data_IF_112392229566
#
_entry.id   IF_112392229566
#
_cell.length_a   1.000
_cell.length_b   1.000
_cell.length_c   1.000
_cell.angle_alpha   90.00
_cell.angle_beta   90.00
_cell.angle_gamma   90.00
#
_symmetry.space_group_name_H-M   'P 1'
#
loop_
_entity.id
_entity.type
_entity.pdbx_description
1 polymer ?
#
# COMPACT_ATOMS: atom_id res chain seq x y z
N UNK A 1 -11.93 -17.22 0.09
CA UNK A 1 -12.68 -18.06 0.61
C UNK A 1 -12.91 -19.24 0.60
N UNK A 2 -13.67 -19.95 -0.85
CA UNK A 2 -13.94 -21.50 -1.33
C UNK A 2 -11.96 -21.99 -1.57
N UNK A 3 -10.98 -21.31 -1.82
CA UNK A 3 -9.89 -22.15 -2.10
C UNK A 3 -9.09 -22.15 -0.42
N UNK A 4 -9.59 -21.84 0.18
CA UNK A 4 -9.15 -22.12 1.90
C UNK A 4 -9.96 -23.24 2.48
N UNK A 5 -11.10 -23.39 1.64
CA UNK A 5 -12.01 -24.49 2.53
C UNK A 5 -11.81 -25.79 1.64
N UNK A 6 -11.23 -25.88 0.27
CA UNK A 6 -11.29 -27.11 -0.75
C UNK A 6 -9.79 -28.15 0.12
N UNK A 7 -9.97 -28.55 0.81
CA UNK A 7 -9.03 -29.76 1.37
C UNK A 7 -7.96 -29.63 0.87
N UNK A 8 -7.28 -28.45 0.35
CA UNK A 8 -6.07 -28.22 0.39
C UNK A 8 -5.20 -27.37 1.70
N UNK A 9 -4.75 -28.04 2.71
CA UNK A 9 -4.45 -28.23 3.59
C UNK A 9 -4.10 -26.70 4.01
N UNK A 10 -3.40 -26.42 3.51
CA UNK A 10 -2.94 -24.93 4.02
C UNK A 10 -2.17 -23.71 2.00
N UNK A 11 -3.67 -23.07 1.91
CA UNK A 11 -3.07 -22.04 1.32
C UNK A 11 -3.17 -20.53 2.45
N UNK A 12 -1.74 -20.72 3.20
CA UNK A 12 -1.75 -19.82 4.03
C UNK A 12 -1.38 -18.14 3.57
N UNK A 13 -2.74 -17.30 3.14
CA UNK A 13 -2.13 -16.17 2.33
C UNK A 13 -1.12 -15.38 3.26
N UNK A 14 -0.06 -15.07 2.59
CA UNK A 14 0.74 -14.02 4.02
C UNK A 14 0.01 -12.65 3.80
N UNK A 15 -0.98 -12.58 4.77
CA UNK A 15 -1.77 -11.66 4.92
C UNK A 15 -1.70 -11.38 6.51
N UNK A 16 -0.89 -10.39 6.99
CA UNK A 16 -0.66 -10.03 8.37
C UNK A 16 -1.90 -10.29 8.98
N UNK A 17 -2.08 -11.07 10.75
CA UNK A 17 -3.43 -11.38 11.03
C UNK A 17 -4.17 -10.06 11.71
N UNK A 18 -3.32 -9.08 12.38
CA UNK A 18 -3.90 -7.90 12.03
C UNK A 18 -4.70 -6.98 11.41
N UNK A 19 -5.71 -6.95 11.29
CA UNK A 19 -6.66 -5.77 10.11
C UNK A 19 -7.39 -6.43 9.50
N UNK A 20 -7.41 -8.11 9.28
CA UNK A 20 -8.24 -9.34 8.87
C UNK A 20 -10.07 -9.35 9.24
N UNK A 21 -9.76 -8.58 10.60
CA UNK A 21 -11.22 -8.32 11.30
C UNK A 21 -11.80 -7.12 11.46
N UNK A 22 -13.18 -6.70 11.38
CA UNK A 22 -13.48 -5.82 11.44
C UNK A 22 -15.29 -5.34 11.41
N UNK A 23 -15.45 -4.51 12.31
CA UNK A 23 -17.10 -4.35 12.62
C UNK A 23 -17.50 -4.41 11.36
N UNK A 24 -18.86 -5.09 11.03
CA UNK A 24 -19.36 -5.10 10.01
C UNK A 24 -20.86 -3.91 10.36
N UNK A 25 -20.42 -2.91 9.68
CA UNK A 25 -21.98 -1.68 9.38
C UNK A 25 -23.61 -2.84 9.93
N UNK A 26 -24.68 -2.20 10.97
CA UNK A 26 -25.63 -3.20 10.84
C UNK A 26 -26.70 -2.33 9.92
N UNK A 27 -26.16 -1.28 9.30
CA UNK A 27 -26.79 -0.51 7.91
C UNK A 27 -25.78 -0.92 6.91
N UNK A 28 -26.62 -1.30 5.86
CA UNK A 28 -26.21 -1.24 4.56
C UNK A 28 -24.92 0.43 4.66
N UNK A 29 -24.28 0.95 3.64
CA UNK A 29 -23.34 1.82 3.14
C UNK A 29 -23.00 1.49 2.17
N UNK A 30 -23.23 2.07 1.23
CA UNK A 30 -22.52 2.13 -0.09
C UNK A 30 -21.10 2.76 0.02
N UNK A 31 -20.14 2.19 0.01
CA UNK A 31 -18.75 2.52 -0.50
C UNK A 31 -18.34 3.10 -1.83
N UNK A 32 -18.35 4.82 -2.45
CA UNK A 32 -18.13 5.61 -2.91
C UNK A 32 -17.50 5.22 -3.99
N UNK A 33 -17.42 5.31 -5.47
CA UNK A 33 -16.42 4.97 -6.63
C UNK A 33 -15.41 6.11 -6.14
N UNK A 34 -14.70 6.21 -6.50
CA UNK A 34 -13.41 7.16 -7.48
C UNK A 34 -13.16 7.96 -5.53
N UNK A 35 -13.60 7.54 -4.71
CA UNK A 35 -12.70 8.02 -2.87
C UNK A 35 -12.03 6.71 -2.61
N UNK A 36 -10.55 7.35 -2.17
CA UNK A 36 -9.84 6.27 -1.58
C UNK A 36 -10.10 6.32 0.18
N UNK A 37 -9.52 5.53 1.26
CA UNK A 37 -9.85 5.42 2.06
C UNK A 37 -8.43 6.04 2.99
N UNK A 38 -8.55 6.57 3.76
CA UNK A 38 -7.63 7.23 4.74
C UNK A 38 -7.46 6.37 6.10
N UNK A 39 -6.33 4.89 6.03
CA UNK A 39 -6.75 3.92 7.24
C UNK A 39 -6.34 4.42 8.01
N UNK A 40 -4.88 5.05 7.85
CA UNK A 40 -4.06 5.76 8.88
C UNK A 40 -3.40 7.27 8.76
N UNK A 41 -3.71 7.79 9.82
CA UNK A 41 -3.13 9.65 9.71
C UNK A 41 -1.43 9.30 9.55
N UNK A 42 -0.58 10.58 8.93
CA UNK A 42 0.08 10.73 9.39
C UNK A 42 0.84 11.87 8.69
N UNK A 43 2.64 12.23 8.74
CA UNK A 43 2.49 13.68 8.55
C UNK A 43 4.18 13.35 7.94
N UNK A 44 4.63 12.38 8.10
CA UNK A 44 5.96 12.41 7.24
C UNK A 44 5.76 11.80 5.99
N UNK A 45 5.37 10.81 5.63
CA UNK A 45 5.63 9.81 4.33
C UNK A 45 3.82 9.29 3.90
N UNK A 46 3.12 9.60 3.21
CA UNK A 46 2.69 8.98 2.40
C UNK A 46 2.56 7.24 1.84
N UNK A 47 2.13 6.68 2.44
CA UNK A 47 2.26 4.94 1.61
C UNK A 47 0.81 4.88 1.20
N UNK A 48 0.50 4.01 0.00
CA UNK A 48 -0.52 4.28 -1.15
C UNK A 48 -0.23 2.69 -1.47
N UNK A 49 -1.13 2.23 -1.68
CA UNK A 49 -1.39 0.74 -1.58
C UNK A 49 -3.12 -0.03 -1.92
N UNK A 50 -3.39 -0.63 -2.15
CA UNK A 50 -4.20 -1.56 -2.44
C UNK A 50 -4.41 -3.06 -1.65
N UNK A 51 -6.06 -3.24 -1.68
CA UNK A 51 -6.18 -4.92 -1.38
C UNK A 51 -4.70 -5.80 -0.22
N UNK A 52 -4.34 -6.27 -0.03
CA UNK A 52 -3.06 -6.93 0.42
C UNK A 52 -2.16 -6.07 1.30
N UNK A 53 -1.86 -5.56 0.38
CA UNK A 53 -0.62 -4.08 0.47
C UNK A 53 -1.40 -3.17 1.32
N UNK A 54 -2.56 -2.80 1.60
CA UNK A 54 -2.84 -1.62 1.98
C UNK A 54 -2.55 -2.56 3.98
N UNK A 55 -2.94 -3.54 4.31
CA UNK A 55 -2.35 -4.30 5.58
C UNK A 55 -0.66 -4.34 6.14
N UNK A 56 -0.38 -4.75 5.09
CA UNK A 56 1.68 -4.81 4.88
C UNK A 56 2.00 -3.48 5.40
N UNK A 57 1.07 -2.33 4.74
CA UNK A 57 1.42 -0.96 5.12
C UNK A 57 1.04 -0.43 6.67
N UNK A 58 0.17 -0.66 6.73
CA UNK A 58 -0.22 -0.51 8.25
C UNK A 58 0.73 -1.19 9.42
N UNK A 59 1.22 -2.60 9.12
CA UNK A 59 2.35 -3.49 9.77
C UNK A 59 3.45 -2.14 9.54
N UNK A 60 4.07 -2.25 8.51
CA UNK A 60 4.82 -0.92 8.62
C UNK A 60 5.06 0.06 8.73
N UNK A 61 3.79 0.69 9.17
CA UNK A 61 3.60 1.84 9.80
C UNK A 61 3.71 1.62 11.34
N UNK A 62 3.35 0.56 11.97
CA UNK A 62 3.86 0.66 13.53
C UNK A 62 5.06 0.49 13.21
N UNK A 63 6.02 -0.09 12.73
CA UNK A 63 7.62 -0.33 12.84
C UNK A 63 7.89 0.74 12.72
N UNK A 64 7.62 1.38 11.41
CA UNK A 64 7.85 3.62 11.09
C UNK A 64 7.53 4.12 12.51
N UNK A 65 6.37 3.82 13.48
CA UNK A 65 6.25 4.73 14.39
C UNK A 65 7.23 4.79 15.29
N UNK A 66 7.38 3.64 15.67
CA UNK A 66 8.08 3.34 16.81
C UNK A 66 9.90 3.89 16.77
N UNK A 67 9.90 4.01 15.33
CA UNK A 67 11.52 4.54 15.18
C UNK A 67 11.45 6.26 15.20
N UNK A 68 9.65 6.95 15.25
CA UNK A 68 9.83 8.56 15.25
C UNK A 68 9.18 8.87 13.89
N UNK A 69 8.29 7.94 12.93
CA UNK A 69 8.42 8.11 11.55
C UNK A 69 7.15 8.00 11.66
N UNK A 70 6.45 9.24 11.34
CA UNK A 70 4.54 9.37 11.31
C UNK A 70 4.08 9.13 10.00
N UNK A 71 3.53 7.87 9.80
CA UNK A 71 3.05 7.45 8.16
C UNK A 71 1.73 7.13 7.94
N UNK A 72 1.22 8.19 7.26
CA UNK A 72 0.05 7.89 6.53
C UNK A 72 -0.24 6.89 5.47
N UNK A 73 -1.21 6.15 6.05
CA UNK A 73 -1.58 4.70 4.93
C UNK A 73 -3.01 5.28 4.16
N UNK A 74 -2.93 5.07 3.23
CA UNK A 74 -3.92 5.32 1.79
C UNK A 74 -4.61 4.30 1.39
N UNK A 75 -5.66 3.54 1.56
CA UNK A 75 -6.38 2.38 0.67
C UNK A 75 -6.52 3.18 -1.02
N UNK A 76 -6.13 2.52 -2.20
CA UNK A 76 -6.37 3.55 -2.95
C UNK A 76 -8.81 3.17 -3.13
N UNK A 77 -8.89 1.79 -2.68
CA UNK A 77 -10.17 1.36 -3.36
C UNK A 77 -10.58 1.11 -4.56
N UNK A 78 -10.43 2.02 -5.00
CA UNK A 78 -10.68 2.44 -6.56
C UNK A 78 -9.47 2.88 -7.50
N UNK A 79 -9.41 1.97 -8.19
CA UNK A 79 -8.21 2.77 -9.50
C UNK A 79 -8.54 3.16 -10.83
N UNK A 80 -9.96 3.39 -11.03
CA UNK A 80 -10.55 4.11 -12.24
C UNK A 80 -12.07 4.16 -11.80
N UNK A 81 -12.00 5.27 -11.38
CA UNK A 81 -11.54 6.77 -11.30
C UNK A 81 -10.49 6.43 -10.52
N UNK A 82 -9.61 7.19 -10.14
CA UNK A 82 -8.76 7.41 -9.18
C UNK A 82 -8.85 8.85 -8.72
N UNK A 83 -9.04 8.90 -7.17
CA UNK A 83 -9.04 9.89 -6.60
C UNK A 83 -7.79 10.78 -6.44
N UNK A 84 -7.28 11.31 -7.27
CA UNK A 84 -6.48 12.33 -7.06
C UNK A 84 -6.38 13.63 -6.47
N UNK A 85 -7.29 14.17 -6.20
CA UNK A 85 -7.40 15.49 -5.30
C UNK A 85 -7.18 14.70 -3.58
N UNK A 86 -7.63 13.62 -2.80
CA UNK A 86 -6.98 13.37 -2.14
C UNK A 86 -5.40 12.39 -1.98
N UNK A 87 -5.19 12.02 -3.21
CA UNK A 87 -3.78 11.67 -3.57
C UNK A 87 -2.46 13.46 -3.13
N UNK A 88 -3.32 14.26 -3.92
CA UNK A 88 -2.75 15.59 -3.77
C UNK A 88 -2.37 15.75 -2.42
N UNK A 89 -3.55 15.72 -1.48
CA UNK A 89 -3.76 16.61 -0.40
C UNK A 89 -2.59 15.47 0.38
N UNK A 90 -2.80 14.43 0.67
CA UNK A 90 -1.52 13.49 1.12
C UNK A 90 -0.34 13.69 0.55
N UNK A 91 0.03 14.17 -0.05
CA UNK A 91 1.54 13.78 -0.53
C UNK A 91 1.67 15.38 -0.31
N UNK A 92 1.23 16.19 -0.63
CA UNK A 92 1.64 18.02 -0.15
C UNK A 92 1.47 18.29 1.24
N UNK A 93 1.37 17.10 1.94
CA UNK A 93 1.12 17.38 3.30
C UNK A 93 2.60 16.66 3.94
N UNK A 94 2.35 15.98 3.57
CA UNK A 94 4.38 14.48 3.58
C UNK A 94 5.67 15.05 2.72
N UNK A 95 5.07 15.37 2.24
CA UNK A 95 6.07 15.95 0.60
C UNK A 95 7.33 14.41 0.55
N UNK A 96 6.41 13.39 0.56
CA UNK A 96 7.28 11.81 0.78
C UNK A 96 5.52 10.47 0.32
N UNK A 97 6.46 10.00 -1.23
CA UNK A 97 5.13 9.01 -1.90
C UNK A 97 6.28 8.06 -1.52
N UNK A 98 5.56 6.41 -0.95
CA UNK A 98 5.97 5.23 -1.37
C UNK A 98 4.45 4.29 -1.54
N UNK A 99 4.44 4.07 -2.87
CA UNK A 99 3.35 3.23 -3.20
C UNK A 99 3.89 1.84 -3.41
N UNK A 100 2.69 0.80 -2.34
CA UNK A 100 3.35 -0.64 -2.49
C UNK A 100 2.13 -0.96 -3.74
N UNK A 101 2.61 -1.81 -4.22
CA UNK A 101 1.49 -2.41 -5.28
C UNK A 101 2.27 -3.95 -5.47
N UNK A 102 1.69 -5.08 -5.78
CA UNK A 102 1.46 -6.52 -5.77
C UNK A 102 2.17 -6.34 -7.47
N UNK A 103 1.74 -5.93 -8.29
CA UNK A 103 1.69 -5.32 -9.92
C UNK A 103 3.45 -5.10 -9.94
N UNK A 104 3.74 -5.10 -10.89
CA UNK A 104 5.30 -5.47 -11.53
C UNK A 104 5.59 -3.91 -11.52
N UNK A 105 6.52 -3.59 -10.78
CA UNK A 105 7.39 -2.22 -11.11
C UNK A 105 7.68 -1.56 -12.30
N UNK A 106 7.93 -2.30 -12.95
CA UNK A 106 7.94 -1.66 -14.86
C UNK A 106 6.30 -1.99 -15.89
N UNK A 107 6.01 -0.49 -15.67
CA UNK A 107 4.17 -0.18 -16.23
C UNK A 107 3.10 -0.80 -15.36
N UNK A 108 3.22 -0.88 -14.26
CA UNK A 108 2.35 -0.93 -13.20
C UNK A 108 1.86 0.11 -12.77
N UNK A 109 0.98 -0.07 -12.04
CA UNK A 109 -0.01 1.46 -11.50
C UNK A 109 1.00 2.31 -10.39
N UNK A 110 1.99 1.90 -10.12
CA UNK A 110 2.84 3.01 -9.55
C UNK A 110 3.48 3.87 -10.10
N UNK A 111 3.67 3.69 -11.73
CA UNK A 111 4.26 4.65 -12.51
C UNK A 111 2.93 4.98 -12.72
N UNK A 112 1.83 5.27 -12.92
CA UNK A 112 0.82 5.69 -13.25
C UNK A 112 0.23 7.09 -12.54
N UNK A 113 0.47 6.64 -10.99
CA UNK A 113 -0.06 7.72 -10.08
C UNK A 113 1.04 8.29 -10.08
N UNK A 114 2.83 7.87 -9.83
CA UNK A 114 3.65 8.88 -9.97
C UNK A 114 3.55 9.97 -11.04
N UNK A 115 3.26 9.62 -12.04
CA UNK A 115 2.84 10.10 -13.66
C UNK A 115 2.08 11.50 -13.43
N UNK A 116 0.64 10.82 -13.19
CA UNK A 116 -0.29 11.71 -12.48
C UNK A 116 -0.17 12.91 -11.40
N UNK A 117 0.68 12.35 -10.77
CA UNK A 117 0.99 13.80 -9.70
C UNK A 117 1.90 14.64 -10.13
N UNK A 118 2.57 14.10 -11.37
CA UNK A 118 3.96 14.89 -11.48
C UNK A 118 3.11 16.23 -12.64
N UNK A 119 2.28 15.28 -13.01
CA UNK A 119 1.68 16.35 -14.50
C UNK A 119 0.62 17.23 -13.91
N UNK A 120 0.56 16.90 -12.08
CA UNK A 120 -0.39 18.23 -11.85
C UNK A 120 1.14 18.63 -10.73
N UNK A 121 1.80 19.23 -11.08
CA UNK A 121 2.59 20.07 -11.14
C UNK A 121 3.19 20.00 -9.46
N UNK A 122 2.95 18.28 -9.01
CA UNK A 122 3.59 17.97 -7.50
C UNK A 122 5.03 17.90 -7.40
N UNK A 123 5.56 18.39 -6.55
CA UNK A 123 7.12 17.92 -6.01
C UNK A 123 7.15 17.12 -4.41
N UNK A 124 8.03 16.26 -4.50
CA UNK A 124 7.57 15.24 -3.47
C UNK A 124 9.03 13.80 -3.84
N UNK A 125 9.34 13.75 -2.72
CA UNK A 125 10.58 12.55 -2.82
C UNK A 125 9.72 11.49 -2.82
N UNK A 126 10.12 10.35 -3.96
CA UNK A 126 9.32 9.05 -4.42
C UNK A 126 9.93 7.35 -4.32
N UNK A 127 8.97 6.78 -3.75
CA UNK A 127 9.46 5.41 -3.84
C UNK A 127 8.77 4.39 -4.37
N UNK A 128 8.84 3.12 -4.61
CA UNK A 128 7.83 1.92 -4.78
C UNK A 128 8.67 0.86 -4.82
N UNK A 129 7.60 0.03 -3.99
CA UNK A 129 8.19 -1.55 -3.41
C UNK A 129 7.00 -2.25 -4.26
N UNK A 130 7.39 -2.74 -5.42
CA UNK A 130 6.18 -3.51 -6.24
C UNK A 130 7.22 -4.85 -6.61
N UNK A 131 6.47 -5.92 -7.43
CA UNK A 131 7.44 -6.73 -7.83
C UNK A 131 8.18 -6.44 -9.08
N UNK A 132 9.20 -6.75 -8.72
CA UNK A 132 10.28 -6.95 -9.84
C UNK A 132 11.00 -7.78 -10.61
N UNK A 133 10.52 -9.19 -10.44
CA UNK A 133 10.37 -10.44 -11.39
C UNK A 133 9.85 -11.31 -11.02
N UNK A 134 9.62 -11.96 -12.10
CA UNK A 134 8.95 -13.57 -12.18
C UNK A 134 8.62 -13.93 -10.67
N UNK A 135 7.34 -14.16 -10.56
CA UNK A 135 6.87 -14.57 -9.23
C UNK A 135 7.25 -16.22 -9.12
N UNK A 136 8.26 -16.54 -8.73
CA UNK A 136 8.37 -17.85 -7.87
C UNK A 136 7.17 -18.81 -7.31
N UNK A 137 7.65 -20.51 -7.80
CA UNK A 137 6.84 -21.17 -7.24
C UNK A 137 7.57 -21.82 -6.22
N UNK A 138 7.81 -21.15 -5.05
CA UNK A 138 8.51 -21.44 -3.74
C UNK A 138 7.99 -19.96 -2.78
N UNK A 139 7.27 -20.33 -1.83
CA UNK A 139 6.75 -19.49 -0.73
C UNK A 139 8.39 -18.79 -0.06
N UNK A 140 9.23 -19.31 0.07
CA UNK A 140 10.76 -18.50 0.30
C UNK A 140 10.96 -17.68 -0.56
N UNK A 141 11.00 -18.19 -1.57
CA UNK A 141 11.55 -17.24 -2.84
C UNK A 141 10.31 -16.00 -3.23
N UNK A 142 9.21 -16.28 -2.96
CA UNK A 142 7.94 -15.40 -3.32
C UNK A 142 7.95 -14.01 -2.32
N UNK A 143 8.37 -14.40 -0.83
CA UNK A 143 8.43 -13.14 0.06
C UNK A 143 9.40 -12.73 -0.19
N UNK A 144 10.40 -12.73 -0.64
CA UNK A 144 11.79 -12.20 -1.68
C UNK A 144 11.13 -11.43 -2.80
N UNK A 145 10.43 -11.20 -3.32
CA UNK A 145 9.94 -11.07 -4.72
C UNK A 145 8.26 -10.11 -4.67
N UNK A 146 7.70 -10.41 -3.63
CA UNK A 146 6.26 -9.97 -3.45
C UNK A 146 6.76 -8.11 -2.36
N UNK A 147 5.91 -7.98 -2.37
CA UNK A 147 5.92 -6.14 -1.48
C UNK A 147 6.05 -7.38 0.16
N UNK A 148 6.62 -6.66 0.96
CA UNK A 148 6.15 -7.23 2.19
C UNK A 148 6.57 -5.82 3.09
N UNK A 149 6.38 -6.09 4.32
CA UNK A 149 6.58 -5.11 5.27
C UNK A 149 8.09 -4.60 5.36
N UNK A 150 8.86 -5.59 5.58
CA UNK A 150 9.97 -5.41 5.61
C UNK A 150 10.82 -4.51 4.43
N UNK A 151 10.58 -4.64 3.51
CA UNK A 151 10.76 -3.57 1.82
C UNK A 151 10.21 -2.55 2.60
N UNK A 152 9.05 -2.46 2.75
CA UNK A 152 8.36 -1.32 3.08
C UNK A 152 8.66 -0.32 3.32
N UNK A 153 9.27 -0.67 5.16
CA UNK A 153 10.00 0.34 6.12
C UNK A 153 11.62 0.20 5.44
N UNK A 154 12.19 -0.64 5.18
CA UNK A 154 13.25 -0.39 4.22
C UNK A 154 13.41 0.87 3.42
N UNK A 155 12.18 1.04 2.35
CA UNK A 155 12.21 1.97 1.47
C UNK A 155 11.40 3.07 1.88
N UNK A 156 10.95 3.04 2.68
CA UNK A 156 10.43 4.60 3.68
C UNK A 156 11.30 5.11 4.48
N UNK A 157 12.19 4.46 5.05
CA UNK A 157 13.39 5.12 5.53
C UNK A 157 14.81 5.65 4.45
N UNK A 158 14.62 4.70 3.60
CA UNK A 158 15.78 5.64 2.69
C UNK A 158 14.89 7.06 2.09
N UNK A 159 13.91 7.15 1.84
CA UNK A 159 13.53 8.20 0.85
C UNK A 159 13.37 9.35 1.84
N UNK A 160 13.15 8.91 3.13
CA UNK A 160 13.09 10.12 4.49
C UNK A 160 14.84 10.47 4.67
N UNK A 161 15.96 9.81 4.30
CA UNK A 161 17.11 10.04 4.60
C UNK A 161 17.34 10.66 3.47
N UNK A 162 17.09 11.02 2.43
CA UNK A 162 17.80 11.46 1.31
C UNK A 162 17.08 12.91 1.36
#
# INVERSE_FOLDING_TARGET
DSMASGGRTTISFNVPENGLDGEVPDKWEPIPFGKLNQVKEGNDITLVSLGVGVHRSIEAAKILEEKGISTEVLDLRCVVPLDIEALKNSVEKTKALLIIDEDYKRFGLSGEICATLLENEMSFKFGRVCTETTIPYSRELEDQVLPNTKRIVKEAQKILKK
#
